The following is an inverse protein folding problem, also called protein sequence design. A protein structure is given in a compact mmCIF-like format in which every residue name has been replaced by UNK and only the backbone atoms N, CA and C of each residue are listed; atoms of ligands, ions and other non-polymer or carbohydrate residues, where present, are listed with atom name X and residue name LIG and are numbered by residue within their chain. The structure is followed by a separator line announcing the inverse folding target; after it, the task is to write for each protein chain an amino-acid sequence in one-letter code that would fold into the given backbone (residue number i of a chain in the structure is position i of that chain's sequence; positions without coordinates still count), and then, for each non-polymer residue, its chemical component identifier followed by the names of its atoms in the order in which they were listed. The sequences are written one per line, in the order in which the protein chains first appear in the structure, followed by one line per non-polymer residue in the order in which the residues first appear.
data_IF_646240517991
#
_entry.id   IF_646240517991
#
_cell.length_a   1.000
_cell.length_b   1.000
_cell.length_c   1.000
_cell.angle_alpha   90.00
_cell.angle_beta   90.00
_cell.angle_gamma   90.00
#
_symmetry.space_group_name_H-M   'P 1'
#
loop_
_entity.id
_entity.type
_entity.pdbx_description
1 polymer ?
#
# COMPACT_ATOMS: atom_id res chain seq x y z
N UNK A 1 -17.36 -25.00 -30.31
CA UNK A 1 -16.78 -26.33 -30.10
C UNK A 1 -16.42 -26.37 -28.37
N UNK A 2 -16.38 -27.03 -28.02
CA UNK A 2 -15.53 -27.67 -26.38
C UNK A 2 -14.29 -27.35 -26.51
N UNK A 3 -13.97 -26.99 -25.80
CA UNK A 3 -12.47 -27.21 -25.47
C UNK A 3 -11.92 -27.95 -24.82
N UNK A 4 -11.53 -29.47 -24.94
CA UNK A 4 -10.61 -30.98 -24.60
C UNK A 4 -9.62 -30.60 -22.92
N UNK A 5 -10.20 -30.78 -22.54
CA UNK A 5 -8.69 -31.43 -21.41
C UNK A 5 -7.35 -32.29 -22.49
N UNK A 6 -6.64 -31.16 -21.74
CA UNK A 6 -5.27 -32.23 -22.51
C UNK A 6 -5.30 -33.73 -21.61
N UNK A 7 -4.70 -34.45 -22.30
CA UNK A 7 -4.89 -36.19 -22.00
C UNK A 7 -3.94 -36.30 -21.13
N UNK A 8 -2.48 -35.49 -20.99
CA UNK A 8 -1.58 -35.51 -19.62
C UNK A 8 -2.75 -35.19 -18.26
N UNK A 9 -3.95 -34.86 -17.84
CA UNK A 9 -4.84 -35.03 -16.78
C UNK A 9 -5.23 -35.96 -17.02
N UNK A 10 -5.77 -37.11 -15.90
CA UNK A 10 -6.81 -37.67 -15.39
C UNK A 10 -7.42 -37.72 -13.93
N UNK A 11 -8.10 -38.64 -13.92
CA UNK A 11 -9.28 -38.36 -12.84
C UNK A 11 -8.89 -38.55 -11.51
N UNK A 12 -7.64 -39.24 -11.64
CA UNK A 12 -6.89 -39.85 -10.07
C UNK A 12 -5.33 -38.35 -9.88
N UNK A 13 -5.34 -38.18 -10.27
CA UNK A 13 -4.25 -36.91 -10.65
C UNK A 13 -4.74 -35.54 -9.78
N UNK A 14 -5.98 -35.51 -10.71
CA UNK A 14 -6.66 -34.12 -10.16
C UNK A 14 -7.33 -34.54 -8.79
N UNK A 15 -7.56 -35.65 -8.28
CA UNK A 15 -8.02 -36.12 -6.98
C UNK A 15 -7.16 -35.62 -6.24
N UNK A 16 -5.78 -36.45 -6.44
CA UNK A 16 -4.62 -36.29 -5.22
C UNK A 16 -4.40 -34.49 -5.18
N UNK A 17 -4.32 -34.22 -6.39
CA UNK A 17 -4.14 -32.41 -6.40
C UNK A 17 -5.03 -31.78 -5.19
N UNK A 18 -6.47 -32.15 -5.42
CA UNK A 18 -7.72 -31.58 -4.74
C UNK A 18 -7.27 -32.16 -2.91
N UNK A 19 -7.04 -33.57 -2.58
CA UNK A 19 -6.73 -33.58 -1.38
C UNK A 19 -5.66 -32.90 -0.79
N UNK A 20 -4.49 -33.04 -1.44
CA UNK A 20 -3.28 -31.61 -1.53
C UNK A 20 -3.70 -29.88 -0.91
N UNK A 21 -4.74 -29.57 -2.00
CA UNK A 21 -5.31 -28.40 -1.93
C UNK A 21 -5.69 -27.60 -0.68
N UNK A 22 -5.20 -26.80 0.18
CA UNK A 22 -5.60 -25.64 1.40
C UNK A 22 -6.99 -25.00 0.58
N UNK A 23 -6.95 -24.52 -0.47
CA UNK A 23 -7.88 -24.02 -1.55
C UNK A 23 -9.28 -23.96 -1.73
N UNK A 24 -10.22 -24.37 -0.69
CA UNK A 24 -11.83 -24.89 -1.58
C UNK A 24 -12.19 -24.82 -2.49
N UNK A 25 -11.85 -23.88 -3.35
CA UNK A 25 -12.42 -23.24 -4.10
C UNK A 25 -11.59 -24.15 -5.58
N UNK A 26 -10.30 -24.21 -4.90
CA UNK A 26 -9.25 -25.08 -5.84
C UNK A 26 -9.66 -26.83 -5.94
N UNK A 27 -9.87 -26.78 -4.85
CA UNK A 27 -10.45 -28.21 -4.58
C UNK A 27 -11.79 -28.97 -5.43
N UNK A 28 -12.62 -27.78 -5.11
CA UNK A 28 -13.93 -27.85 -5.79
C UNK A 28 -13.90 -27.77 -7.28
N UNK A 29 -12.82 -27.01 -8.37
CA UNK A 29 -12.57 -26.95 -8.92
C UNK A 29 -12.15 -28.24 -10.02
N UNK A 30 -10.93 -28.85 -9.69
CA UNK A 30 -10.22 -30.40 -9.48
C UNK A 30 -11.39 -31.32 -9.79
N UNK A 31 -11.93 -31.51 -8.12
CA UNK A 31 -13.74 -32.44 -8.45
C UNK A 31 -14.16 -32.37 -9.82
N UNK A 32 -14.72 -31.09 -10.22
CA UNK A 32 -15.16 -31.21 -10.88
C UNK A 32 -14.74 -31.69 -12.61
N UNK A 33 -13.42 -31.04 -13.01
CA UNK A 33 -12.88 -31.71 -13.57
C UNK A 33 -12.23 -32.57 -14.12
N UNK A 34 -12.15 -33.44 -12.36
CA UNK A 34 -11.80 -35.02 -12.33
C UNK A 34 -12.98 -36.14 -13.01
N UNK A 35 -14.06 -35.32 -12.64
CA UNK A 35 -15.39 -36.02 -13.48
C UNK A 35 -15.68 -36.04 -14.87
N UNK A 36 -15.03 -35.13 -15.35
CA UNK A 36 -14.85 -34.94 -16.99
C UNK A 36 -13.81 -36.10 -17.25
N UNK A 37 -12.69 -36.11 -16.44
CA UNK A 37 -11.91 -37.00 -16.71
C UNK A 37 -12.65 -38.45 -17.42
N UNK A 38 -13.65 -38.83 -15.96
CA UNK A 38 -14.30 -39.85 -16.08
C UNK A 38 -15.35 -40.14 -17.18
N UNK A 39 -15.32 -39.08 -17.94
CA UNK A 39 -16.58 -39.29 -18.89
C UNK A 39 -17.96 -38.25 -18.27
N UNK A 40 -18.02 -37.94 -17.27
CA UNK A 40 -19.27 -36.89 -16.86
C UNK A 40 -19.23 -35.78 -18.02
N UNK A 41 -20.56 -35.45 -18.38
CA UNK A 41 -20.59 -34.47 -18.97
C UNK A 41 -20.18 -32.62 -18.47
N UNK A 42 -19.95 -31.79 -19.06
CA UNK A 42 -20.10 -30.77 -18.75
C UNK A 42 -20.72 -30.21 -17.74
N UNK A 43 -22.18 -30.60 -18.33
CA UNK A 43 -23.34 -30.09 -17.19
C UNK A 43 -23.14 -30.74 -16.02
N UNK A 44 -22.47 -31.82 -15.84
CA UNK A 44 -22.11 -32.37 -14.81
C UNK A 44 -21.50 -32.00 -14.23
N UNK A 45 -20.24 -31.83 -14.51
CA UNK A 45 -19.32 -30.84 -14.17
C UNK A 45 -19.64 -29.77 -13.71
N UNK A 46 -20.14 -28.81 -13.70
CA UNK A 46 -20.92 -27.50 -13.52
C UNK A 46 -21.76 -27.67 -11.99
N UNK A 47 -22.57 -28.92 -12.38
CA UNK A 47 -23.70 -29.25 -11.27
C UNK A 47 -22.34 -29.36 -9.87
N UNK A 48 -21.73 -30.20 -10.22
CA UNK A 48 -20.68 -30.46 -9.09
C UNK A 48 -20.29 -29.50 -8.56
N UNK A 49 -19.53 -28.25 -9.45
CA UNK A 49 -18.59 -27.06 -9.10
C UNK A 49 -19.83 -26.18 -8.68
N UNK A 50 -20.98 -25.80 -9.05
CA UNK A 50 -22.12 -25.33 -8.35
C UNK A 50 -22.22 -23.67 -9.43
N UNK A 51 -21.50 -24.13 -10.82
CA UNK A 51 -21.04 -22.98 -11.60
C UNK A 51 -21.74 -23.19 -13.23
N UNK A 52 -21.65 -22.43 -13.85
CA UNK A 52 -22.32 -22.18 -15.33
C UNK A 52 -21.36 -23.43 -16.56
N UNK A 53 -21.95 -23.37 -17.13
CA UNK A 53 -20.96 -24.26 -18.36
C UNK A 53 -19.53 -23.34 -18.87
N UNK A 54 -19.73 -22.14 -18.72
CA UNK A 54 -18.81 -20.94 -18.98
C UNK A 54 -17.52 -21.30 -18.50
N UNK A 55 -17.96 -21.34 -16.87
CA UNK A 55 -16.87 -21.50 -15.92
C UNK A 55 -16.32 -22.37 -15.88
N UNK A 56 -16.82 -23.78 -16.18
CA UNK A 56 -15.71 -25.07 -16.42
C UNK A 56 -15.46 -24.96 -17.55
N UNK A 57 -15.80 -24.37 -18.48
CA UNK A 57 -14.60 -24.14 -19.70
C UNK A 57 -13.59 -23.18 -19.37
N UNK A 58 -13.83 -22.19 -18.31
CA UNK A 58 -12.38 -21.36 -18.05
C UNK A 58 -11.71 -21.90 -17.00
N UNK A 59 -12.37 -22.75 -16.23
CA UNK A 59 -11.33 -23.70 -15.81
C UNK A 59 -10.80 -24.92 -16.59
N UNK A 60 -10.99 -25.39 -17.51
CA UNK A 60 -10.24 -26.37 -18.52
C UNK A 60 -9.29 -25.26 -19.10
N UNK A 61 -9.77 -24.32 -19.89
CA UNK A 61 -8.83 -23.31 -20.14
C UNK A 61 -7.22 -23.43 -19.37
N UNK A 62 -7.63 -22.74 -17.93
CA UNK A 62 -6.52 -22.35 -16.76
C UNK A 62 -5.73 -23.71 -16.43
N UNK A 63 -6.44 -24.73 -16.38
CA UNK A 63 -5.81 -26.40 -16.09
C UNK A 63 -5.11 -26.29 -17.46
N UNK A 64 -5.55 -26.28 -17.98
CA UNK A 64 -4.60 -26.80 -19.79
C UNK A 64 -3.60 -26.19 -19.81
N UNK A 65 -3.67 -24.42 -19.41
CA UNK A 65 -2.41 -23.38 -19.80
C UNK A 65 -1.63 -23.68 -18.51
N UNK A 66 -2.01 -24.19 -17.26
CA UNK A 66 -1.18 -23.81 -16.05
C UNK A 66 -1.39 -24.72 -14.79
N UNK A 67 -1.42 -25.92 -15.20
CA UNK A 67 -1.64 -27.23 -14.66
C UNK A 67 -2.66 -26.59 -13.44
N UNK A 68 -3.13 -27.69 -12.32
CA UNK A 68 -3.37 -27.80 -11.39
C UNK A 68 -3.33 -26.42 -10.52
N UNK A 69 -2.12 -25.56 -10.25
CA UNK A 69 -2.43 -23.90 -9.48
C UNK A 69 -2.99 -23.41 -10.60
N UNK A 70 -2.61 -23.29 -11.38
CA UNK A 70 -4.07 -22.65 -12.61
C UNK A 70 -5.25 -22.38 -11.93
N UNK A 71 -6.07 -22.85 -11.33
CA UNK A 71 -7.12 -23.01 -10.54
C UNK A 71 -7.21 -22.38 -9.36
N UNK A 72 -6.07 -21.98 -8.83
CA UNK A 72 -6.11 -20.81 -7.35
C UNK A 72 -6.27 -19.59 -8.14
N UNK A 73 -7.47 -19.03 -6.84
CA UNK A 73 -7.61 -17.84 -7.10
C UNK A 73 -6.64 -17.04 -7.47
N UNK A 74 -6.13 -15.89 -8.28
CA UNK A 74 -4.62 -14.97 -7.68
C UNK A 74 -5.46 -13.77 -7.60
N UNK A 75 -4.88 -13.16 -6.37
CA UNK A 75 -5.16 -11.89 -5.84
C UNK A 75 -4.82 -11.13 -7.17
N UNK A 76 -6.51 -10.51 -7.07
CA UNK A 76 -6.46 -9.58 -8.22
C UNK A 76 -5.03 -8.32 -7.66
N UNK A 77 -4.47 -7.58 -8.78
CA UNK A 77 -3.51 -6.35 -8.86
C UNK A 77 -4.83 -5.76 -8.47
N UNK A 78 -4.51 -4.75 -7.30
CA UNK A 78 -5.38 -3.94 -6.73
C UNK A 78 -6.00 -3.19 -7.63
N UNK A 79 -6.46 -1.97 -7.45
CA UNK A 79 -6.59 -0.55 -8.24
C UNK A 79 -5.54 -0.19 -8.87
N UNK A 80 -5.50 0.05 -10.18
CA UNK A 80 -4.24 1.31 -10.34
C UNK A 80 -3.91 2.55 -10.05
N UNK A 81 -2.69 2.88 -9.25
CA UNK A 81 -3.14 4.03 -8.48
C UNK A 81 -2.78 5.39 -9.70
N UNK A 82 -3.25 6.10 -9.44
CA UNK A 82 -4.02 7.10 -10.49
C UNK A 82 -2.44 8.16 -10.94
N UNK A 83 -1.68 8.04 -10.07
CA UNK A 83 -0.65 8.79 -10.37
C UNK A 83 0.36 7.58 -11.16
N UNK A 84 1.30 7.41 -12.26
CA UNK A 84 2.03 6.52 -12.69
C UNK A 84 3.00 7.08 -12.74
N UNK A 85 4.62 6.71 -13.01
CA UNK A 85 5.33 6.91 -13.02
C UNK A 85 6.24 8.79 -13.82
N UNK A 86 5.45 8.95 -14.69
CA UNK A 86 5.73 10.35 -15.10
C UNK A 86 5.06 11.06 -14.57
N UNK A 87 4.07 11.02 -14.09
CA UNK A 87 3.30 12.08 -13.19
C UNK A 87 4.17 12.25 -11.48
N UNK A 88 4.61 11.03 -11.07
CA UNK A 88 5.36 11.48 -10.16
C UNK A 88 6.42 12.29 -10.26
N UNK A 89 7.29 12.11 -11.26
CA UNK A 89 8.27 12.87 -11.60
C UNK A 89 8.34 14.38 -11.80
N UNK A 90 7.07 14.36 -12.59
CA UNK A 90 7.23 15.79 -12.75
C UNK A 90 6.17 16.40 -11.30
N UNK A 91 5.90 15.72 -10.69
CA UNK A 91 5.22 15.85 -9.30
C UNK A 91 6.75 16.39 -8.77
N UNK A 92 7.24 15.58 -8.38
CA UNK A 92 8.55 16.00 -7.72
C UNK A 92 9.74 17.46 -8.57
N UNK A 93 9.61 17.32 -9.82
CA UNK A 93 10.20 18.57 -10.36
C UNK A 93 9.65 19.69 -9.72
N UNK A 94 8.58 19.78 -9.89
CA UNK A 94 7.41 21.13 -9.76
C UNK A 94 7.63 21.38 -8.02
N UNK A 95 7.79 20.12 -7.33
CA UNK A 95 7.88 20.58 -6.02
C UNK A 95 9.83 21.06 -5.42
N UNK A 96 10.43 20.61 -6.36
CA UNK A 96 11.79 21.18 -6.07
C UNK A 96 11.96 22.42 -6.71
N UNK A 97 11.30 22.86 -7.52
CA UNK A 97 11.40 23.97 -8.19
C UNK A 97 10.86 24.79 -7.90
N UNK A 98 9.97 24.97 -6.97
CA UNK A 98 8.97 25.85 -6.30
C UNK A 98 7.95 26.33 -7.28
N UNK A 99 6.76 27.06 -6.80
CA UNK A 99 5.86 27.58 -7.67
C UNK A 99 6.37 28.70 -8.53
N UNK A 100 6.23 28.96 -9.56
CA UNK A 100 6.66 30.31 -10.51
C UNK A 100 5.28 31.55 -9.98
N UNK A 101 5.29 32.40 -8.89
CA UNK A 101 4.05 33.54 -8.72
C UNK A 101 3.53 33.67 -9.50
N UNK A 102 3.89 34.32 -10.39
CA UNK A 102 3.51 34.84 -12.08
C UNK A 102 2.31 33.63 -12.54
N UNK A 103 2.35 32.46 -12.55
CA UNK A 103 1.87 31.40 -13.17
C UNK A 103 0.80 31.11 -12.44
N UNK A 104 0.84 30.73 -11.19
CA UNK A 104 0.78 29.65 -10.11
C UNK A 104 0.01 30.35 -9.15
N UNK A 105 0.29 31.66 -9.37
CA UNK A 105 -0.46 32.52 -7.94
C UNK A 105 0.05 32.18 -6.33
N UNK A 106 0.71 31.49 -6.01
CA UNK A 106 1.25 30.93 -4.97
C UNK A 106 2.39 31.18 -4.75
N UNK A 107 3.35 31.40 -3.55
CA UNK A 107 4.10 31.56 -2.75
C UNK A 107 5.31 30.34 -3.03
N UNK A 108 4.26 29.39 -1.94
CA UNK A 108 4.89 28.44 -1.60
C UNK A 108 3.48 27.08 -2.20
N UNK A 109 4.05 26.08 -2.24
CA UNK A 109 3.25 24.84 -2.96
C UNK A 109 2.64 24.19 -1.36
N UNK A 110 1.14 24.90 -1.40
CA UNK A 110 0.16 23.84 -0.56
C UNK A 110 -0.25 22.21 -1.42
N UNK A 111 -0.81 21.60 -0.69
CA UNK A 111 -0.85 20.28 -1.06
C UNK A 111 -2.61 20.26 -2.36
N UNK A 112 -3.39 21.39 -2.05
CA UNK A 112 -4.64 22.08 -2.92
C UNK A 112 -3.83 22.73 -3.81
N UNK A 113 -2.34 22.93 -3.95
CA UNK A 113 -2.60 23.69 -5.09
C UNK A 113 -1.82 23.04 -6.21
N UNK A 114 -0.89 21.67 -5.19
CA UNK A 114 -0.34 20.40 -6.45
C UNK A 114 -1.75 19.71 -6.86
N UNK A 115 -2.36 19.29 -6.45
CA UNK A 115 -3.78 19.04 -7.08
C UNK A 115 -3.70 19.84 -7.83
N UNK A 116 -4.18 21.16 -7.91
CA UNK A 116 -4.95 21.80 -8.78
C UNK A 116 -4.15 22.01 -10.03
N UNK A 117 -2.47 21.75 -10.08
CA UNK A 117 -1.69 22.22 -10.39
C UNK A 117 -1.46 20.68 -11.59
N UNK A 118 -1.19 19.86 -11.07
CA UNK A 118 -1.40 17.87 -11.03
C UNK A 118 -3.24 17.87 -12.70
N UNK A 119 -3.80 18.60 -12.16
CA UNK A 119 -5.42 18.80 -12.63
C UNK A 119 -4.88 19.44 -14.02
N UNK A 120 -4.71 20.80 -13.79
CA UNK A 120 -4.32 21.41 -15.24
C UNK A 120 -3.18 21.16 -16.25
N UNK A 121 -2.05 20.56 -15.50
CA UNK A 121 -1.27 20.27 -16.70
C UNK A 121 -1.61 18.66 -16.88
N UNK A 122 -2.11 17.77 -16.41
CA UNK A 122 -1.70 16.47 -16.72
C UNK A 122 -3.40 15.74 -16.93
N UNK A 123 -4.17 16.40 -16.40
CA UNK A 123 -6.26 15.89 -16.17
C UNK A 123 -6.11 15.08 -14.88
N UNK A 124 -5.09 14.66 -14.14
CA UNK A 124 -5.63 13.93 -13.48
C UNK A 124 -6.17 14.21 -12.36
N UNK A 125 -7.26 14.08 -12.07
CA UNK A 125 -7.85 14.34 -10.29
C UNK A 125 -7.67 12.94 -9.91
N UNK A 126 -6.68 14.08 -8.35
CA UNK A 126 -6.49 13.15 -7.19
C UNK A 126 -7.64 14.20 -5.48
N UNK A 127 -7.45 13.10 -4.72
CA UNK A 127 -7.59 13.91 -3.62
C UNK A 127 -6.43 14.12 -2.95
N UNK A 128 -6.49 14.90 -2.29
CA UNK A 128 -5.47 15.98 -1.29
C UNK A 128 -5.12 14.51 -0.30
N UNK A 129 -5.44 13.40 0.41
CA UNK A 129 -4.86 12.77 1.04
C UNK A 129 -4.46 11.79 -0.20
N UNK A 130 -4.67 11.47 -1.53
CA UNK A 130 -3.71 10.47 -2.29
C UNK A 130 -2.49 11.59 -2.52
N UNK A 131 -2.67 12.85 -2.87
CA UNK A 131 -1.15 13.27 -3.21
C UNK A 131 -0.44 13.77 -2.17
N UNK A 132 -0.77 13.91 -0.47
CA UNK A 132 0.12 13.67 0.53
C UNK A 132 0.57 12.62 0.79
N UNK A 133 0.17 10.86 0.44
CA UNK A 133 0.88 10.13 0.56
C UNK A 133 1.55 10.06 -0.44
N UNK A 134 1.55 10.31 -1.37
CA UNK A 134 2.17 10.24 -2.69
C UNK A 134 3.78 11.27 -2.82
N UNK A 135 3.43 12.55 -2.05
CA UNK A 135 4.45 13.32 -1.56
C UNK A 135 5.50 12.64 -0.82
N UNK A 136 4.49 11.82 0.45
CA UNK A 136 5.69 10.86 1.28
C UNK A 136 6.31 9.87 0.93
N UNK A 137 5.54 8.92 -0.10
CA UNK A 137 6.46 7.82 -0.73
C UNK A 137 7.57 8.42 -1.18
N UNK A 138 7.43 9.34 -2.26
CA UNK A 138 8.25 10.21 -2.99
C UNK A 138 9.49 10.62 -1.91
N UNK A 139 9.39 10.59 -0.37
CA UNK A 139 9.97 11.56 0.21
C UNK A 139 10.12 13.03 1.05
N UNK A 140 9.34 13.66 0.61
CA UNK A 140 8.99 15.13 1.03
C UNK A 140 7.90 14.90 2.07
N UNK A 141 8.21 16.22 2.96
CA UNK A 141 7.28 16.09 4.42
C UNK A 141 7.35 17.77 4.28
N UNK A 142 5.92 17.62 5.18
CA UNK A 142 5.52 19.29 5.75
C UNK A 142 6.40 19.93 6.04
N UNK A 143 7.40 20.69 5.56
CA UNK A 143 7.88 22.17 6.11
C UNK A 143 7.11 22.77 7.02
N UNK A 144 6.93 22.33 8.46
CA UNK A 144 6.12 23.43 9.41
C UNK A 144 7.45 23.95 9.93
N UNK A 145 7.73 25.54 9.41
CA UNK A 145 8.57 26.17 10.40
C UNK A 145 7.98 26.65 12.30
N UNK A 146 9.39 25.61 12.91
CA UNK A 146 9.46 26.11 14.36
C UNK A 146 8.74 27.67 14.14
N UNK A 147 7.80 28.46 14.56
CA UNK A 147 7.74 29.81 14.82
C UNK A 147 8.90 30.37 15.19
N UNK A 148 9.75 31.24 14.97
CA UNK A 148 11.08 31.88 14.66
C UNK A 148 10.42 33.28 14.62
N UNK A 149 10.03 34.05 16.03
CA UNK A 149 9.86 35.22 16.41
C UNK A 149 10.72 36.37 16.00
N UNK A 150 10.46 36.97 14.74
CA UNK A 150 11.08 38.02 14.62
C UNK A 150 11.92 38.46 15.23
N UNK A 151 11.61 39.20 16.42
CA UNK A 151 12.06 39.45 17.69
C UNK A 151 13.25 38.75 18.21
N UNK A 152 13.34 37.29 17.79
CA UNK A 152 14.28 37.09 18.89
C UNK A 152 16.00 37.17 18.37
N UNK A 153 16.55 37.90 19.19
CA UNK A 153 18.11 38.35 18.77
C UNK A 153 18.66 37.07 18.72
N UNK A 154 19.61 37.35 17.92
CA UNK A 154 20.81 36.75 17.67
C UNK A 154 21.44 36.26 18.49
N UNK A 155 21.34 34.69 18.89
CA UNK A 155 22.38 34.08 20.37
C UNK A 155 21.57 34.39 21.75
N UNK A 156 20.56 34.54 21.56
CA UNK A 156 18.90 34.52 22.91
C UNK A 156 19.04 33.44 22.86
N UNK A 157 19.18 32.49 22.38
CA UNK A 157 19.39 30.74 22.74
C UNK A 157 20.12 30.20 23.24
N UNK A 158 21.29 30.49 22.77
CA UNK A 158 22.76 30.07 23.19
C UNK A 158 22.97 30.52 24.61
N UNK A 159 22.86 32.33 25.16
CA UNK A 159 22.51 33.05 25.75
C UNK A 159 21.68 32.34 26.92
N UNK A 160 20.48 32.00 26.88
CA UNK A 160 19.82 31.21 27.78
C UNK A 160 19.89 29.79 28.21
N UNK A 161 20.95 29.20 27.50
CA UNK A 161 21.50 28.10 27.65
C UNK A 161 22.37 28.12 29.09
N UNK A 162 21.53 28.52 30.52
CA UNK A 162 22.11 29.12 31.97
C UNK A 162 23.08 27.53 32.64
N UNK A 163 24.46 27.39 32.34
CA UNK A 163 25.08 26.57 33.25
C UNK A 163 24.29 26.53 34.96
N UNK A 164 23.04 26.14 35.28
CA UNK A 164 22.19 25.75 36.21
C UNK A 164 23.35 24.98 37.33
N UNK A 165 24.21 25.09 38.40
CA UNK A 165 24.66 24.79 39.28
C UNK A 165 23.53 23.40 39.58
N UNK A 166 23.46 22.26 39.84
CA UNK A 166 23.03 20.71 39.85
C UNK A 166 22.70 20.91 41.84
N UNK A 167 21.50 21.66 42.65
CA UNK A 167 21.20 22.23 43.68
C UNK A 167 21.51 20.60 44.41
N UNK A 168 21.97 19.60 43.86
CA UNK A 168 21.40 18.45 44.91
C UNK A 168 23.14 17.92 45.78
N UNK A 169 23.74 18.64 45.83
CA UNK A 169 24.63 18.96 46.90
C UNK A 169 24.59 19.11 48.21
N UNK A 170 24.08 18.50 48.85
CA UNK A 170 24.11 18.01 50.19
C UNK A 170 23.52 19.16 51.30
N UNK A 171 22.51 19.10 51.89
CA UNK A 171 22.47 19.72 53.17
C UNK A 171 23.28 19.29 54.34
N UNK A 172 24.23 20.04 54.63
CA UNK A 172 25.15 20.02 56.02
C UNK A 172 24.20 19.45 57.52
N UNK A 173 24.32 18.26 57.72
CA UNK A 173 23.92 18.01 58.95
C UNK A 173 24.13 19.04 60.11
N UNK A 174 22.44 19.59 60.45
CA UNK A 174 22.40 20.10 61.70
C UNK A 174 23.66 20.20 62.61
N UNK A 175 24.38 20.86 63.17
CA UNK A 175 24.84 20.96 64.33
C UNK A 175 23.97 20.70 65.65
N UNK A 176 23.72 19.98 66.40
CA UNK A 176 23.22 20.00 67.67
C UNK A 176 24.04 21.11 68.78
N UNK A 177 22.80 22.06 69.05
CA UNK A 177 22.74 22.89 70.41
C UNK A 177 23.59 22.18 71.10
N UNK A 178 24.87 23.18 71.82
CA UNK A 178 25.17 22.63 73.24
C UNK A 178 24.32 23.10 74.56
N UNK A 179 24.39 22.83 75.50
CA UNK A 179 22.85 22.79 76.64
C UNK A 179 23.33 24.13 77.32
N UNK A 180 22.48 25.24 77.17
CA UNK A 180 22.30 26.32 78.74
C UNK A 180 22.43 25.80 79.60
N UNK A 181 23.49 26.83 80.69
CA UNK A 181 24.48 26.65 82.20
C UNK A 181 22.80 27.58 82.43
#
# INVERSE_FOLDING_TARGET
MPIPLREDFNAAGLRSAARESKDAGQTRRLLALAAICEGATRTEAARIGGVTLQIVRDWVIKLNAHGPAGLIDRKAPGQKRRLDDAHRAALAAAVESGPIPAVHGVVRWRVVDLRQWLHDEFQVSVSEQTLSRELRELGYRKLSARPRHHAQAAGAIEAFKKASPRAWARSRASRASSPAT
#
